data_IF_904250657008
#
_entry.id   IF_904250657008
#
_cell.length_a   1.000
_cell.length_b   1.000
_cell.length_c   1.000
_cell.angle_alpha   90.00
_cell.angle_beta   90.00
_cell.angle_gamma   90.00
#
_symmetry.space_group_name_H-M   'P 1'
#
loop_
_entity.id
_entity.type
_entity.pdbx_description
1 polymer ?
#
# COMPACT_ATOMS: atom_id res chain seq x y z
N UNK A 1 2.77 -7.99 -27.48
CA UNK A 1 3.24 -7.46 -28.89
C UNK A 1 1.47 -7.59 -29.37
N UNK A 2 0.99 -6.77 -30.11
CA UNK A 2 -0.24 -6.79 -30.38
C UNK A 2 -0.83 -7.98 -31.68
N UNK A 3 0.35 -8.73 -31.85
CA UNK A 3 -0.56 -9.64 -32.70
C UNK A 3 -0.43 -8.82 -34.37
N UNK A 4 0.36 -7.78 -35.13
CA UNK A 4 -0.01 -6.78 -35.94
C UNK A 4 0.02 -7.23 -37.54
N UNK A 5 -0.37 -6.95 -38.29
CA UNK A 5 -0.04 -7.39 -39.40
C UNK A 5 0.01 -6.13 -40.59
N UNK A 6 0.79 -5.97 -41.54
CA UNK A 6 2.27 -6.29 -41.22
C UNK A 6 2.49 -6.24 -39.59
N UNK A 7 3.61 -7.20 -39.67
CA UNK A 7 4.55 -7.13 -38.19
C UNK A 7 5.65 -6.03 -38.23
N UNK A 8 6.46 -5.33 -37.24
CA UNK A 8 7.54 -4.62 -37.21
C UNK A 8 8.86 -5.05 -37.64
N UNK A 9 8.65 -6.66 -37.30
CA UNK A 9 9.83 -7.65 -37.83
C UNK A 9 9.29 -8.26 -38.21
N UNK A 10 10.09 -9.15 -39.55
CA UNK A 10 9.86 -10.12 -40.23
C UNK A 10 9.24 -11.41 -39.55
N UNK A 11 8.61 -11.98 -39.65
CA UNK A 11 8.24 -13.47 -39.27
C UNK A 11 9.52 -14.83 -38.79
N UNK A 12 10.04 -15.37 -38.16
CA UNK A 12 10.61 -16.63 -39.17
C UNK A 12 10.69 -17.83 -37.80
N UNK A 13 11.80 -18.88 -38.61
CA UNK A 13 11.20 -20.01 -37.76
C UNK A 13 11.83 -20.06 -36.66
N UNK A 14 11.26 -19.84 -35.26
CA UNK A 14 11.80 -19.55 -34.02
C UNK A 14 12.57 -20.61 -33.37
N UNK A 15 12.25 -22.18 -34.03
CA UNK A 15 12.49 -23.14 -33.56
C UNK A 15 14.81 -23.07 -34.29
N UNK A 16 14.88 -22.26 -35.04
CA UNK A 16 16.10 -22.35 -35.34
C UNK A 16 16.96 -21.06 -35.34
N UNK A 17 16.59 -20.06 -34.44
CA UNK A 17 16.70 -18.83 -33.77
C UNK A 17 17.11 -18.89 -32.66
N UNK A 18 17.77 -17.90 -31.87
CA UNK A 18 18.90 -18.15 -31.02
C UNK A 18 17.38 -17.09 -29.65
N UNK A 19 16.52 -17.00 -30.50
CA UNK A 19 15.38 -16.24 -29.56
C UNK A 19 13.64 -17.49 -29.98
N UNK A 20 13.13 -17.58 -28.58
CA UNK A 20 12.12 -18.51 -28.84
C UNK A 20 10.82 -17.96 -29.65
N UNK A 21 10.59 -16.90 -29.47
CA UNK A 21 9.69 -16.04 -30.02
C UNK A 21 9.74 -14.34 -30.18
N UNK A 22 8.78 -14.21 -30.92
CA UNK A 22 9.06 -12.50 -31.43
C UNK A 22 9.32 -11.40 -31.18
N UNK A 23 8.12 -11.85 -29.59
CA UNK A 23 8.79 -10.50 -28.36
C UNK A 23 9.92 -10.97 -27.74
N UNK A 24 10.82 -12.17 -27.18
CA UNK A 24 12.07 -11.58 -27.60
C UNK A 24 12.83 -11.30 -27.99
N UNK A 25 13.30 -11.82 -29.21
CA UNK A 25 13.64 -11.07 -30.14
C UNK A 25 13.33 -9.56 -29.96
N UNK A 26 12.43 -8.88 -30.57
CA UNK A 26 12.25 -7.66 -30.19
C UNK A 26 12.47 -7.34 -28.81
N UNK A 27 12.60 -7.69 -27.97
CA UNK A 27 12.77 -7.25 -26.79
C UNK A 27 14.27 -6.53 -27.03
N UNK A 28 15.41 -7.63 -27.31
CA UNK A 28 16.79 -7.97 -27.49
C UNK A 28 17.63 -7.05 -28.00
N UNK A 29 17.04 -7.15 -29.24
CA UNK A 29 17.57 -6.59 -30.80
C UNK A 29 17.60 -4.83 -30.42
N UNK A 30 16.25 -4.52 -29.77
CA UNK A 30 15.98 -3.26 -29.10
C UNK A 30 17.04 -2.31 -28.13
N UNK A 31 16.95 -3.75 -27.11
CA UNK A 31 18.50 -3.08 -25.88
C UNK A 31 19.50 -3.11 -26.66
N UNK A 32 20.10 -3.74 -27.40
CA UNK A 32 21.35 -3.91 -28.17
C UNK A 32 21.49 -2.26 -28.73
N UNK A 33 20.14 -2.07 -29.85
CA UNK A 33 20.43 -1.26 -30.18
C UNK A 33 20.53 0.35 -29.25
N UNK A 34 19.77 -0.19 -28.30
CA UNK A 34 19.31 1.13 -27.28
C UNK A 34 21.08 1.58 -26.50
N UNK A 35 22.16 0.19 -26.27
CA UNK A 35 22.99 0.52 -25.52
C UNK A 35 24.39 0.19 -26.51
N UNK A 36 23.74 0.56 -28.44
CA UNK A 36 24.99 0.72 -29.04
C UNK A 36 25.08 2.18 -29.56
N UNK A 37 24.01 2.63 -28.93
CA UNK A 37 23.82 4.17 -29.21
C UNK A 37 25.35 4.95 -28.38
N UNK A 38 25.93 5.99 -29.29
CA UNK A 38 27.06 6.96 -28.82
C UNK A 38 26.33 7.91 -27.41
N UNK A 39 25.55 7.66 -26.20
CA UNK A 39 24.53 8.88 -25.91
C UNK A 39 24.64 7.84 -24.50
N UNK A 40 24.83 8.40 -23.14
CA UNK A 40 24.95 8.43 -22.08
C UNK A 40 23.50 7.38 -21.65
N UNK A 41 23.66 6.08 -20.91
CA UNK A 41 22.69 5.38 -20.66
C UNK A 41 21.08 6.49 -19.69
N UNK A 42 22.04 7.39 -18.64
CA UNK A 42 20.65 8.23 -18.19
C UNK A 42 19.91 9.16 -19.17
N UNK A 43 20.93 9.23 -19.86
CA UNK A 43 20.13 10.00 -20.92
C UNK A 43 18.85 9.22 -21.63
N UNK A 44 19.53 7.86 -22.10
CA UNK A 44 18.34 6.99 -23.22
C UNK A 44 17.39 6.72 -22.09
N UNK A 45 17.71 6.74 -20.65
CA UNK A 45 16.81 6.08 -20.06
C UNK A 45 16.10 7.30 -19.50
N UNK A 46 15.82 8.48 -19.62
CA UNK A 46 15.14 9.75 -19.81
C UNK A 46 14.14 9.68 -20.82
N UNK A 47 14.86 9.29 -22.15
CA UNK A 47 14.01 9.35 -23.44
C UNK A 47 13.26 8.04 -23.27
N UNK A 48 13.58 7.13 -22.92
CA UNK A 48 12.23 6.14 -23.26
C UNK A 48 11.11 6.79 -21.94
N UNK A 49 11.42 7.40 -20.59
CA UNK A 49 10.55 7.55 -19.86
C UNK A 49 9.29 8.52 -20.88
N UNK A 50 10.14 9.40 -21.01
CA UNK A 50 9.56 10.45 -21.67
C UNK A 50 8.27 10.36 -23.08
N UNK A 51 8.47 8.92 -23.78
CA UNK A 51 7.88 8.78 -24.76
C UNK A 51 6.16 8.33 -23.85
N UNK A 52 5.81 8.20 -22.87
CA UNK A 52 4.68 8.14 -22.42
C UNK A 52 4.34 9.18 -21.11
N UNK A 53 5.36 9.90 -20.96
CA UNK A 53 5.39 10.90 -19.76
C UNK A 53 5.45 12.38 -20.07
N UNK A 54 5.44 12.49 -21.92
CA UNK A 54 5.52 13.58 -22.45
C UNK A 54 4.13 13.26 -23.75
N UNK A 55 3.30 14.30 -23.82
CA UNK A 55 2.56 14.36 -24.89
C UNK A 55 3.25 13.88 -26.42
N UNK A 56 3.15 13.07 -26.71
CA UNK A 56 4.02 12.48 -28.09
C UNK A 56 2.94 12.04 -29.40
N UNK A 57 2.69 12.65 -30.39
CA UNK A 57 1.97 12.64 -31.67
C UNK A 57 1.58 11.20 -31.85
N UNK A 58 2.71 10.55 -32.06
CA UNK A 58 2.85 9.34 -32.28
C UNK A 58 2.41 7.77 -31.38
N UNK A 59 2.25 7.84 -30.08
CA UNK A 59 1.60 7.16 -29.13
C UNK A 59 0.15 7.27 -28.80
N UNK A 60 -0.71 6.54 -29.21
CA UNK A 60 -2.06 6.53 -29.42
C UNK A 60 -2.13 6.60 -27.55
N UNK A 61 -3.20 7.36 -27.65
CA UNK A 61 -3.27 7.48 -25.74
C UNK A 61 -4.15 6.36 -25.27
N UNK A 62 -5.26 5.96 -26.24
CA UNK A 62 -6.10 4.29 -26.12
C UNK A 62 -5.01 3.01 -25.94
N UNK A 63 -4.05 2.78 -26.12
CA UNK A 63 -3.01 2.01 -26.00
C UNK A 63 -1.74 1.99 -24.64
N UNK A 64 -1.70 3.63 -24.36
CA UNK A 64 -0.56 3.82 -23.66
C UNK A 64 -0.20 2.90 -22.11
N UNK A 65 -1.11 1.61 -21.79
CA UNK A 65 -0.73 0.94 -20.83
C UNK A 65 -0.05 0.08 -21.37
N UNK A 66 -0.09 -0.68 -22.65
CA UNK A 66 0.85 -1.31 -23.50
C UNK A 66 2.32 -0.45 -23.83
N UNK A 67 2.39 0.69 -24.27
CA UNK A 67 3.84 1.51 -24.35
C UNK A 67 4.34 1.57 -22.76
N UNK A 68 3.60 1.82 -21.53
CA UNK A 68 4.08 1.87 -20.25
C UNK A 68 4.57 0.28 -20.00
N UNK A 69 3.78 -0.93 -20.36
CA UNK A 69 4.63 -1.91 -20.33
C UNK A 69 5.80 -2.29 -21.00
N UNK A 70 5.82 -1.91 -22.55
CA UNK A 70 7.20 -1.93 -23.18
C UNK A 70 8.14 -1.27 -22.67
N UNK A 71 8.05 -0.15 -22.16
CA UNK A 71 9.10 0.22 -21.75
C UNK A 71 9.81 -0.28 -20.38
N UNK A 72 8.78 -0.56 -19.40
CA UNK A 72 9.01 -1.37 -18.33
C UNK A 72 10.18 -3.08 -18.69
N UNK A 73 9.34 -3.87 -19.97
CA UNK A 73 10.09 -4.47 -20.15
C UNK A 73 11.68 -4.34 -21.10
N UNK A 74 11.95 -2.98 -21.63
CA UNK A 74 13.22 -2.35 -22.19
C UNK A 74 13.66 -2.32 -20.97
N UNK A 75 13.27 -0.97 -20.25
CA UNK A 75 14.32 -0.45 -19.68
C UNK A 75 14.76 -1.17 -18.06
N UNK A 76 14.37 -2.38 -18.34
CA UNK A 76 14.72 -3.41 -16.65
C UNK A 76 15.18 -4.00 -17.58
N UNK A 77 15.53 -4.73 -18.51
CA UNK A 77 17.23 -5.25 -19.21
C UNK A 77 18.05 -4.74 -19.68
N UNK A 78 18.12 -3.50 -19.27
CA UNK A 78 19.38 -2.78 -19.71
C UNK A 78 19.96 -2.55 -18.53
N UNK A 79 21.35 -2.28 -18.36
CA UNK A 79 22.31 -1.76 -17.11
C UNK A 79 21.79 -0.60 -16.13
N UNK A 80 21.73 -0.44 -15.00
CA UNK A 80 21.58 -0.33 -13.73
C UNK A 80 21.37 1.69 -14.43
N UNK A 81 22.57 2.58 -14.60
CA UNK A 81 22.32 4.15 -15.49
C UNK A 81 21.11 4.18 -16.16
N UNK A 82 20.36 3.27 -17.07
CA UNK A 82 19.18 3.17 -17.78
C UNK A 82 17.96 3.40 -17.08
N UNK A 83 17.99 2.42 -16.04
CA UNK A 83 16.78 2.57 -15.26
C UNK A 83 16.79 3.09 -14.06
N UNK A 84 17.70 3.69 -13.18
CA UNK A 84 17.66 4.30 -12.60
C UNK A 84 17.40 5.67 -12.37
N UNK A 85 17.36 6.27 -13.51
CA UNK A 85 16.53 7.41 -13.34
C UNK A 85 15.11 7.57 -13.23
N UNK A 86 14.59 6.41 -13.37
CA UNK A 86 12.90 6.53 -12.55
C UNK A 86 13.09 7.15 -11.19
N UNK A 87 14.16 6.87 -10.13
CA UNK A 87 13.93 7.33 -9.07
C UNK A 87 14.06 9.23 -9.06
N UNK A 88 15.09 9.84 -9.81
CA UNK A 88 14.98 11.23 -10.47
C UNK A 88 13.65 11.80 -10.87
N UNK A 89 12.58 10.56 -11.40
CA UNK A 89 11.49 11.15 -11.92
C UNK A 89 10.45 11.34 -10.32
N UNK A 90 10.43 9.94 -9.69
CA UNK A 90 9.62 10.00 -8.55
C UNK A 90 9.73 11.09 -7.92
N UNK A 91 11.30 11.60 -7.62
CA UNK A 91 11.49 12.50 -6.60
C UNK A 91 10.85 13.84 -6.87
N UNK A 92 10.90 14.18 -8.75
CA UNK A 92 10.71 15.20 -9.31
C UNK A 92 9.09 15.39 -9.30
N UNK A 93 8.29 14.38 -8.80
CA UNK A 93 6.96 14.28 -8.83
C UNK A 93 6.99 14.62 -7.12
N UNK A 94 6.81 13.85 -6.63
CA UNK A 94 7.00 14.11 -4.52
C UNK A 94 7.23 15.26 -4.44
N UNK A 95 7.99 16.44 -4.83
CA UNK A 95 8.83 17.34 -4.63
C UNK A 95 7.53 18.17 -5.53
N UNK A 96 6.58 17.89 -6.49
CA UNK A 96 5.77 18.89 -7.44
C UNK A 96 4.83 19.24 -6.31
N UNK A 97 3.94 21.09 -7.04
CA UNK A 97 3.20 21.40 -6.55
C UNK A 97 2.05 20.89 -6.46
N UNK A 98 1.99 19.88 -6.87
CA UNK A 98 0.96 19.07 -6.47
C UNK A 98 0.48 17.74 -5.62
N UNK A 99 1.93 17.87 -5.05
CA UNK A 99 1.88 16.95 -3.93
C UNK A 99 1.93 17.74 -2.39
N UNK A 100 2.97 19.28 -2.96
CA UNK A 100 3.75 19.36 -1.79
C UNK A 100 2.60 20.66 -1.15
N UNK A 101 1.62 21.38 -2.46
CA UNK A 101 0.47 22.18 -1.71
C UNK A 101 -0.16 21.90 -0.56
N UNK A 102 -0.69 22.22 0.32
CA UNK A 102 -1.90 22.07 1.24
C UNK A 102 -2.88 22.84 0.90
N UNK A 103 -2.96 23.27 -0.60
CA UNK A 103 -4.55 23.34 -1.39
C UNK A 103 -5.67 22.67 -1.01
N UNK A 104 -6.47 22.99 -0.07
CA UNK A 104 -7.76 21.91 0.03
C UNK A 104 -8.05 21.58 -1.52
N UNK A 105 -7.95 20.78 -1.99
CA UNK A 105 -8.64 20.25 -3.08
C UNK A 105 -10.19 20.03 -3.06
N UNK A 106 -10.54 20.57 -3.31
CA UNK A 106 -12.23 20.18 -3.48
C UNK A 106 -12.64 18.74 -4.16
N UNK A 107 -11.85 17.85 -3.88
CA UNK A 107 -12.00 16.56 -4.41
C UNK A 107 -10.90 15.62 -3.86
N UNK A 108 -11.36 14.23 -4.23
CA UNK A 108 -11.05 12.88 -3.45
C UNK A 108 -9.23 12.87 -4.00
N UNK A 109 -8.56 12.75 -3.04
CA UNK A 109 -6.91 12.88 -3.11
C UNK A 109 -6.53 11.82 -4.55
N UNK A 110 -7.17 10.67 -3.96
CA UNK A 110 -6.63 9.38 -4.21
C UNK A 110 -7.45 9.57 -6.21
N UNK A 111 -8.13 10.18 -6.66
CA UNK A 111 -8.22 10.45 -8.10
C UNK A 111 -7.61 11.08 -8.67
N UNK A 112 -6.23 11.67 -8.14
CA UNK A 112 -5.12 11.86 -8.74
C UNK A 112 -4.09 11.51 -8.72
N UNK A 113 -4.46 9.80 -8.44
CA UNK A 113 -3.10 8.85 -8.30
C UNK A 113 -4.22 7.32 -8.90
N UNK A 114 -5.19 7.66 -9.39
CA UNK A 114 -5.77 6.65 -10.27
C UNK A 114 -5.61 7.40 -11.76
N UNK A 115 -4.68 6.85 -12.21
CA UNK A 115 -4.04 6.78 -13.58
C UNK A 115 -5.53 6.68 -14.60
N UNK A 116 -6.64 5.80 -14.62
CA UNK A 116 -7.39 5.88 -15.61
C UNK A 116 -8.42 6.61 -15.26
N UNK A 117 -8.77 6.95 -14.43
CA UNK A 117 -9.55 8.17 -14.41
C UNK A 117 -8.86 9.04 -14.60
N UNK A 118 -7.61 9.72 -14.37
CA UNK A 118 -6.87 10.96 -14.84
C UNK A 118 -6.64 10.83 -16.37
N UNK A 119 -6.69 9.44 -17.17
CA UNK A 119 -6.85 9.60 -18.39
C UNK A 119 -7.75 9.51 -19.50
N UNK A 120 -8.82 8.95 -18.64
CA UNK A 120 -9.94 9.03 -19.37
C UNK A 120 -10.45 10.58 -19.67
N UNK A 121 -10.23 10.96 -18.58
CA UNK A 121 -10.71 12.54 -18.19
C UNK A 121 -9.88 13.55 -19.21
N UNK A 122 -9.12 13.15 -19.51
CA UNK A 122 -7.92 14.21 -20.47
C UNK A 122 -7.46 14.87 -19.01
N UNK A 123 -7.19 15.07 -17.99
CA UNK A 123 -6.50 15.30 -16.59
C UNK A 123 -4.97 14.35 -16.58
N UNK A 124 -4.08 15.06 -18.00
CA UNK A 124 -2.74 13.99 -17.63
C UNK A 124 -1.88 14.62 -16.99
N UNK A 125 -2.33 14.07 -15.46
CA UNK A 125 -1.34 14.86 -14.20
C UNK A 125 -0.20 13.82 -14.36
N UNK A 126 1.02 14.49 -14.14
CA UNK A 126 2.28 13.84 -14.25
C UNK A 126 2.36 12.85 -13.35
N UNK A 127 1.21 12.96 -12.15
CA UNK A 127 2.11 12.18 -10.85
C UNK A 127 1.38 11.01 -11.17
N UNK A 128 0.13 10.79 -11.64
CA UNK A 128 -0.64 9.61 -11.91
C UNK A 128 0.08 8.87 -13.19
N UNK A 129 0.82 9.43 -14.01
CA UNK A 129 1.74 8.68 -15.21
C UNK A 129 3.25 7.88 -14.61
N UNK A 130 3.56 8.61 -14.01
CA UNK A 130 4.78 8.70 -13.15
C UNK A 130 4.73 7.09 -12.26
N UNK A 131 3.40 7.46 -11.52
CA UNK A 131 3.08 6.11 -10.89
C UNK A 131 3.10 5.06 -11.37
N UNK A 132 1.78 5.04 -12.63
CA UNK A 132 1.56 3.90 -13.45
C UNK A 132 2.63 3.43 -14.19
N UNK A 133 3.77 4.10 -14.80
CA UNK A 133 5.00 3.96 -15.21
C UNK A 133 6.06 3.49 -14.13
N UNK A 134 5.98 4.29 -12.79
CA UNK A 134 6.88 3.02 -12.25
C UNK A 134 6.32 1.84 -11.77
N UNK A 135 4.90 1.76 -12.14
CA UNK A 135 4.35 0.32 -11.45
C UNK A 135 5.12 -0.70 -12.83
N UNK A 136 4.58 -0.15 -13.95
CA UNK A 136 5.25 -1.02 -15.14
C UNK A 136 7.04 -1.24 -15.36
N UNK A 137 6.94 -0.56 -14.85
CA UNK A 137 8.68 -0.40 -14.09
C UNK A 137 8.86 -1.78 -13.29
N UNK A 138 8.33 -1.59 -12.19
CA UNK A 138 8.89 -2.57 -11.04
C UNK A 138 7.68 -3.75 -11.31
N UNK A 139 6.79 -3.89 -11.90
CA UNK A 139 6.25 -5.10 -12.21
C UNK A 139 7.29 -6.35 -12.74
N UNK A 140 8.10 -5.54 -14.08
CA UNK A 140 9.26 -6.25 -14.61
C UNK A 140 10.90 -5.62 -14.32
N UNK A 141 10.77 -5.26 -13.00
CA UNK A 141 12.50 -5.45 -12.12
C UNK A 141 12.58 -7.05 -11.64
N UNK A 142 13.59 -7.19 -11.70
CA UNK A 142 13.99 -8.53 -10.69
C UNK A 142 14.13 -8.19 -9.49
N UNK A 143 14.26 -9.01 -8.29
CA UNK A 143 13.78 -9.35 -7.12
C UNK A 143 15.48 -8.20 -6.51
N UNK A 144 16.80 -8.33 -7.42
CA UNK A 144 17.19 -7.72 -7.74
C UNK A 144 17.52 -6.24 -7.25
N UNK A 145 16.91 -5.50 -8.34
CA UNK A 145 16.76 -4.35 -8.98
C UNK A 145 15.87 -3.69 -7.65
N UNK A 146 14.96 -4.43 -7.69
CA UNK A 146 13.69 -3.95 -6.51
C UNK A 146 14.57 -4.13 -5.02
N UNK A 147 15.10 -5.21 -4.61
CA UNK A 147 16.02 -4.49 -3.03
C UNK A 147 17.17 -3.08 -3.28
N UNK A 148 16.67 -2.53 -4.24
CA UNK A 148 17.05 -0.77 -4.10
C UNK A 148 15.91 -0.20 -3.48
N UNK A 149 14.95 -0.68 -3.52
CA UNK A 149 13.49 0.57 -2.99
C UNK A 149 13.93 0.81 -1.47
N UNK A 150 13.66 -0.15 -0.07
CA UNK A 150 13.96 0.02 1.33
C UNK A 150 15.52 1.51 1.42
N UNK A 151 16.63 1.42 0.39
CA UNK A 151 17.35 2.23 0.63
C UNK A 151 17.25 3.73 0.03
N UNK A 152 16.47 3.64 -1.36
CA UNK A 152 16.01 4.75 -2.19
C UNK A 152 14.97 5.28 -1.13
N UNK A 153 13.67 4.58 -0.44
CA UNK A 153 12.87 5.05 0.44
C UNK A 153 13.49 6.14 1.97
N UNK A 154 14.75 4.94 2.56
CA UNK A 154 15.00 5.69 3.46
C UNK A 154 16.08 6.78 3.58
N UNK A 155 17.05 7.15 2.86
CA UNK A 155 18.00 7.73 2.10
C UNK A 155 17.68 8.90 1.44
N UNK A 156 16.22 8.79 0.35
CA UNK A 156 15.82 10.02 -0.77
C UNK A 156 14.86 10.38 -0.29
N UNK A 157 13.53 8.95 -0.44
CA UNK A 157 12.51 9.96 -0.05
C UNK A 157 12.14 10.54 1.25
N UNK A 158 12.42 9.81 2.40
CA UNK A 158 11.88 10.03 3.80
C UNK A 158 12.67 11.80 4.13
N UNK A 159 13.46 11.76 3.60
CA UNK A 159 13.87 13.33 3.81
C UNK A 159 13.24 14.35 3.56
N UNK A 160 12.37 13.99 2.08
CA UNK A 160 11.39 15.23 1.32
C UNK A 160 10.14 15.13 1.86
N UNK A 161 9.74 14.38 2.17
CA UNK A 161 8.24 13.48 2.18
C UNK A 161 8.37 14.58 3.55
N UNK A 162 7.33 15.64 3.09
CA UNK A 162 6.83 16.03 4.82
C UNK A 162 5.30 16.66 4.74
N UNK A 163 4.78 16.50 3.64
CA UNK A 163 2.58 16.31 3.51
C UNK A 163 2.37 15.22 3.48
N UNK A 164 1.08 15.30 3.49
CA UNK A 164 0.00 13.92 3.53
C UNK A 164 -0.09 13.56 2.18
N UNK A 165 -0.07 14.06 1.17
CA UNK A 165 -0.39 13.71 -0.05
C UNK A 165 1.13 12.99 -0.62
N UNK A 166 2.49 13.45 -0.05
CA UNK A 166 3.61 13.20 -0.80
C UNK A 166 3.32 11.60 0.35
N UNK A 167 2.86 11.51 1.05
CA UNK A 167 3.27 9.72 1.80
C UNK A 167 1.87 8.89 1.47
N UNK A 168 0.71 9.25 0.94
CA UNK A 168 -0.33 8.39 -0.05
C UNK A 168 0.79 8.43 -1.13
N UNK A 169 1.04 9.40 -1.96
CA UNK A 169 1.88 9.02 -3.18
C UNK A 169 2.56 7.62 -2.80
N UNK A 170 3.80 7.75 -1.56
CA UNK A 170 4.91 6.73 -1.65
C UNK A 170 3.78 5.46 -1.25
N UNK A 171 2.74 5.19 -0.71
CA UNK A 171 2.47 4.30 -0.43
C UNK A 171 1.45 3.54 -1.18
N UNK A 172 0.82 4.60 -2.24
CA UNK A 172 0.66 4.24 -3.77
C UNK A 172 1.78 3.43 -4.33
N UNK A 173 2.89 3.74 -4.15
CA UNK A 173 4.29 3.51 -5.27
C UNK A 173 4.31 2.14 -5.00
N UNK A 174 4.36 1.85 -3.38
CA UNK A 174 5.01 0.78 -3.11
C UNK A 174 4.42 -0.47 -2.16
N UNK A 175 3.16 -0.08 -1.92
CA UNK A 175 1.97 -1.21 -1.95
C UNK A 175 1.76 -1.80 -2.41
N UNK A 176 1.92 -1.75 -3.65
CA UNK A 176 1.12 -3.13 -4.60
C UNK A 176 2.51 -4.06 -4.55
N UNK A 177 3.80 -3.89 -4.03
CA UNK A 177 4.71 -4.81 -4.87
C UNK A 177 4.95 -5.46 -3.03
N UNK A 178 4.38 -4.81 -2.19
CA UNK A 178 4.73 -5.69 -0.65
C UNK A 178 4.57 -6.91 -0.73
N UNK A 179 3.78 -7.96 -1.40
CA UNK A 179 3.48 -9.48 -1.50
C UNK A 179 5.20 -9.82 -2.21
N UNK A 180 5.10 -8.97 -3.30
CA UNK A 180 6.80 -9.43 -3.71
C UNK A 180 8.02 -9.25 -2.97
N UNK A 181 7.96 -8.47 -2.18
CA UNK A 181 8.78 -8.30 -1.27
C UNK A 181 9.05 -9.26 -0.11
N UNK A 182 7.29 -9.93 0.52
CA UNK A 182 7.18 -10.50 1.06
C UNK A 182 7.75 -12.10 0.85
N UNK A 183 7.63 -12.33 -0.43
CA UNK A 183 7.89 -13.84 -0.67
C UNK A 183 9.31 -14.03 -1.41
N UNK A 184 9.71 -12.59 -2.30
CA UNK A 184 11.09 -13.36 -2.80
C UNK A 184 12.14 -12.32 -1.65
N UNK A 185 11.87 -11.76 -0.76
CA UNK A 185 12.82 -11.15 -0.10
C UNK A 185 12.65 -10.45 1.39
N UNK A 186 12.14 -11.03 2.28
CA UNK A 186 11.40 -10.87 2.98
C UNK A 186 12.12 -9.18 4.34
N UNK A 187 13.29 -9.40 4.34
CA UNK A 187 14.02 -8.16 5.02
C UNK A 187 14.16 -6.62 4.35
N UNK A 188 13.88 -6.51 2.91
CA UNK A 188 13.42 -5.73 2.16
C UNK A 188 11.85 -5.15 2.87
N UNK A 189 11.07 -6.33 2.93
CA UNK A 189 9.69 -5.99 3.19
C UNK A 189 9.69 -4.72 4.84
N UNK A 190 10.18 -5.63 5.60
CA UNK A 190 10.74 -5.12 7.24
C UNK A 190 11.12 -4.13 7.46
N UNK A 191 11.84 -3.92 6.21
CA UNK A 191 12.80 -2.44 6.26
C UNK A 191 11.74 -1.41 5.47
N UNK A 192 11.22 -1.83 4.31
CA UNK A 192 9.66 -0.68 3.75
C UNK A 192 8.51 -0.56 5.01
N UNK A 193 8.72 -1.46 5.65
CA UNK A 193 7.47 -1.37 6.72
C UNK A 193 8.18 -0.08 7.66
N UNK A 194 9.03 -0.54 8.09
CA UNK A 194 9.75 0.53 9.06
C UNK A 194 9.66 2.17 8.59
N UNK A 195 10.33 2.28 7.51
CA UNK A 195 9.90 3.29 6.46
C UNK A 195 8.95 4.09 6.18
N UNK A 196 7.90 3.45 6.36
CA UNK A 196 6.31 3.85 5.88
C UNK A 196 6.05 4.89 7.16
N UNK A 197 6.56 4.01 8.44
CA UNK A 197 6.02 4.76 10.04
C UNK A 197 7.31 6.03 10.08
N UNK A 198 8.38 5.87 9.89
CA UNK A 198 9.28 7.02 10.08
C UNK A 198 8.78 8.50 8.35
N UNK A 199 8.21 7.81 7.82
CA UNK A 199 7.45 8.95 6.90
C UNK A 199 6.80 9.56 7.23
N UNK A 200 5.66 8.84 7.92
CA UNK A 200 4.35 9.07 8.81
C UNK A 200 4.51 10.08 9.97
N UNK A 201 5.52 9.38 10.77
CA UNK A 201 5.78 10.27 11.61
C UNK A 201 6.28 11.69 11.30
N UNK A 202 7.10 12.15 10.43
CA UNK A 202 7.44 13.41 9.43
C UNK A 202 6.63 13.95 9.27
N UNK A 203 5.48 13.75 8.63
CA UNK A 203 4.76 14.21 8.21
C UNK A 203 3.54 14.63 9.16
N UNK A 204 3.25 13.70 10.25
CA UNK A 204 2.42 14.07 11.33
C UNK A 204 3.32 14.88 12.13
N UNK A 205 4.42 15.47 12.44
CA UNK A 205 5.08 16.39 13.02
C UNK A 205 5.31 17.93 12.25
N UNK A 206 5.15 17.72 10.66
CA UNK A 206 5.39 19.15 9.82
C UNK A 206 4.26 19.32 9.79
N UNK A 207 2.76 18.88 9.48
CA UNK A 207 1.47 18.84 9.41
C UNK A 207 0.90 19.33 9.91
N UNK A 208 -0.28 20.69 10.44
CA UNK A 208 -1.13 20.62 11.48
C UNK A 208 -2.28 19.91 11.81
N UNK A 209 -2.79 19.65 10.29
CA UNK A 209 -3.86 19.05 10.58
C UNK A 209 -3.51 17.73 9.48
N UNK A 210 -4.09 16.50 9.80
CA UNK A 210 -4.28 15.31 8.93
C UNK A 210 -6.01 14.87 8.05
N UNK A 211 -6.32 14.95 6.97
CA UNK A 211 -6.96 14.46 6.46
C UNK A 211 -7.91 13.02 6.40
N UNK A 212 -6.77 12.76 5.79
CA UNK A 212 -6.75 11.17 5.59
C UNK A 212 -6.32 10.29 6.10
N UNK A 213 -5.99 10.42 7.35
CA UNK A 213 -5.64 9.50 8.65
C UNK A 213 -6.59 8.28 8.50
N UNK A 214 -7.45 8.04 8.61
CA UNK A 214 -8.21 6.86 8.31
C UNK A 214 -7.75 5.70 7.46
N UNK A 215 -8.02 6.10 5.77
CA UNK A 215 -7.11 6.05 4.76
C UNK A 215 -5.65 5.10 4.84
N UNK A 216 -4.63 5.65 5.55
CA UNK A 216 -3.73 5.56 6.09
C UNK A 216 -3.19 4.48 7.09
N UNK A 217 -4.03 4.47 8.00
CA UNK A 217 -4.02 3.96 9.09
C UNK A 217 -4.63 2.38 9.09
N UNK A 218 -5.92 2.46 8.21
CA UNK A 218 -6.32 0.95 7.05
C UNK A 218 -4.97 0.35 6.43
N UNK A 219 -4.26 0.79 5.66
CA UNK A 219 -3.63 0.63 4.63
C UNK A 219 -1.88 0.18 5.92
N UNK A 220 -1.68 0.63 7.08
CA UNK A 220 -0.67 0.34 7.86
C UNK A 220 -1.24 -0.86 8.94
N UNK A 221 -2.66 -0.74 8.96
CA UNK A 221 -3.48 -2.55 9.77
C UNK A 221 -3.32 -3.59 8.78
N UNK A 222 -3.57 -2.94 7.48
CA UNK A 222 -3.19 -4.12 6.28
C UNK A 222 -1.70 -4.63 5.95
N UNK A 223 -0.87 -3.95 6.36
CA UNK A 223 0.48 -4.15 6.51
C UNK A 223 0.97 -5.31 7.58
N UNK A 224 0.38 -4.81 8.85
CA UNK A 224 0.56 -5.26 9.88
C UNK A 224 0.66 -6.99 9.79
N UNK A 225 -1.73 -6.80 9.28
CA UNK A 225 -1.90 -8.32 9.39
C UNK A 225 -1.43 -9.06 8.05
N UNK A 226 -1.03 -8.43 6.78
CA UNK A 226 -1.05 -9.51 5.76
C UNK A 226 0.48 -10.03 5.45
N UNK A 227 1.25 -9.27 6.31
CA UNK A 227 3.27 -8.94 5.68
C UNK A 227 3.82 -8.99 7.06
N UNK A 228 3.90 -7.49 7.81
CA UNK A 228 4.84 -7.65 8.83
C UNK A 228 4.69 -8.45 10.19
N UNK A 229 3.21 -9.19 10.66
CA UNK A 229 2.95 -9.33 11.90
C UNK A 229 3.30 -8.52 12.66
N UNK A 230 4.76 -9.43 13.66
CA UNK A 230 4.71 -8.49 15.05
C UNK A 230 6.37 -8.21 14.84
N UNK A 231 6.74 -8.25 13.42
CA UNK A 231 8.53 -8.33 13.15
C UNK A 231 8.99 -7.14 13.29
N UNK A 232 8.75 -6.10 13.48
CA UNK A 232 8.36 -4.70 13.54
C UNK A 232 8.25 -3.87 14.88
N UNK A 233 7.23 -4.55 15.13
CA UNK A 233 6.99 -4.32 16.51
C UNK A 233 7.66 -3.08 17.72
N UNK A 234 8.40 -3.44 18.04
CA UNK A 234 9.24 -2.71 19.02
C UNK A 234 9.99 -1.72 18.16
N UNK A 235 9.70 -1.80 17.08
CA UNK A 235 10.50 -0.18 16.49
C UNK A 235 9.50 0.62 15.90
N UNK A 236 8.29 0.07 15.34
CA UNK A 236 6.84 1.00 15.09
C UNK A 236 6.40 1.42 16.34
N UNK A 237 6.42 0.73 17.20
CA UNK A 237 5.92 1.13 18.89
C UNK A 237 6.74 2.43 19.17
N UNK A 238 7.83 2.44 19.21
CA UNK A 238 8.66 3.94 19.75
C UNK A 238 7.94 5.05 18.57
N UNK A 239 7.63 4.75 17.26
CA UNK A 239 7.95 6.07 16.78
C UNK A 239 5.77 6.16 16.99
N UNK A 240 5.38 5.29 16.58
CA UNK A 240 3.69 5.23 17.50
C UNK A 240 3.52 6.16 18.47
N UNK A 241 4.47 6.34 19.74
CA UNK A 241 4.45 6.51 20.86
C UNK A 241 5.06 8.28 20.61
N UNK A 242 5.08 8.70 19.40
CA UNK A 242 5.97 10.24 19.19
C UNK A 242 4.43 11.01 18.16
N UNK A 243 3.93 10.16 17.57
CA UNK A 243 2.88 10.77 16.88
C UNK A 243 1.42 11.46 17.66
N UNK A 244 0.82 12.57 17.17
CA UNK A 244 -0.78 12.75 17.03
C UNK A 244 -1.44 12.18 18.25
N UNK A 245 -2.11 12.55 19.40
CA UNK A 245 -3.41 11.34 20.32
C UNK A 245 -4.16 10.98 19.19
N UNK A 246 -4.80 11.46 18.33
CA UNK A 246 -5.25 11.54 17.36
C UNK A 246 -5.02 10.11 16.45
N UNK A 247 -3.58 10.05 16.14
CA UNK A 247 -3.23 9.15 15.42
C UNK A 247 -2.79 7.93 16.28
N UNK A 248 -2.53 7.91 17.20
CA UNK A 248 -2.43 6.76 18.26
C UNK A 248 -3.30 5.85 18.70
N UNK A 249 -4.40 6.99 18.94
CA UNK A 249 -5.87 6.47 19.08
C UNK A 249 -5.99 5.21 17.58
N UNK A 250 -6.21 5.78 16.63
CA UNK A 250 -6.34 4.73 15.78
C UNK A 250 -5.60 3.39 15.56
N UNK A 251 -3.96 3.71 15.63
CA UNK A 251 -2.92 2.94 15.41
C UNK A 251 -3.29 1.95 16.79
N UNK A 252 -3.93 2.20 18.11
CA UNK A 252 -3.60 1.47 18.98
C UNK A 252 -3.73 0.01 19.26
N UNK A 253 -4.30 -0.68 18.08
CA UNK A 253 -4.25 -2.20 18.23
C UNK A 253 -2.83 -2.43 16.95
N UNK A 254 -1.94 -1.65 16.44
CA UNK A 254 -0.44 -1.91 16.01
C UNK A 254 0.44 -3.50 17.07
N UNK A 255 0.41 -2.25 18.55
CA UNK A 255 1.10 -2.38 18.98
C UNK A 255 0.89 -3.60 20.26
N UNK A 256 -0.75 -3.44 20.59
CA UNK A 256 -1.93 -3.59 21.35
C UNK A 256 -1.47 -3.36 22.73
N UNK A 257 -0.36 -2.42 23.13
CA UNK A 257 -0.05 -2.38 24.04
C UNK A 257 -0.95 -1.01 24.80
N UNK A 258 -1.72 -0.93 24.39
CA UNK A 258 -3.35 0.05 24.87
C UNK A 258 -4.02 -0.41 26.01
N UNK A 259 -3.91 -1.94 25.76
CA UNK A 259 -4.66 -2.91 26.77
C UNK A 259 -4.47 -2.76 28.04
N UNK A 260 -3.11 -2.79 28.50
CA UNK A 260 -2.90 -2.76 29.47
C UNK A 260 -2.97 -1.89 30.51
N UNK A 261 -2.44 -0.31 29.93
CA UNK A 261 -2.76 1.08 30.80
C UNK A 261 -4.26 1.01 31.12
N UNK A 262 -5.34 0.44 30.55
CA UNK A 262 -6.98 1.40 30.99
C UNK A 262 -7.28 -0.08 31.87
N UNK A 263 -6.29 -1.22 31.77
CA UNK A 263 -6.63 -2.20 32.98
C UNK A 263 -5.94 -1.90 34.30
N UNK A 264 -4.91 -1.45 34.12
CA UNK A 264 -3.61 -1.04 35.35
C UNK A 264 -4.64 0.29 36.17
N UNK A 265 -5.28 1.30 34.77
CA UNK A 265 -5.75 2.76 35.21
C UNK A 265 -7.42 1.89 36.59
N UNK A 266 -8.04 1.20 36.00
CA UNK A 266 -9.07 0.57 36.32
C UNK A 266 -8.88 -0.33 37.73
N UNK A 267 -7.90 -1.32 37.26
CA UNK A 267 -7.64 -2.24 38.46
C UNK A 267 -6.74 -0.93 39.43
N UNK A 268 -6.12 0.28 39.54
CA UNK A 268 -5.46 0.73 40.49
C UNK A 268 -7.12 1.79 41.09
N UNK A 269 -7.79 2.45 40.05
CA UNK A 269 -8.97 2.79 40.75
C UNK A 269 -9.98 1.91 41.48
N UNK A 270 -10.43 0.92 40.90
CA UNK A 270 -11.42 -0.17 41.73
C UNK A 270 -10.22 -0.78 43.65
N UNK A 271 -9.08 -0.93 43.27
CA UNK A 271 -8.06 -0.90 44.39
C UNK A 271 -8.43 0.31 45.50
N UNK A 272 -8.59 1.72 45.11
CA UNK A 272 -8.48 3.17 45.66
C UNK A 272 -10.04 3.08 46.68
N UNK A 273 -11.09 2.61 45.65
CA UNK A 273 -12.25 2.65 45.98
C UNK A 273 -12.26 1.44 47.27
N UNK A 274 -11.59 0.04 47.00
CA UNK A 274 -11.92 -1.23 48.38
C UNK A 274 -11.24 -0.51 49.17
N UNK A 275 -10.27 -0.04 49.18
CA UNK A 275 -9.38 0.41 50.38
C UNK A 275 -9.91 2.21 51.06
N UNK A 276 -11.47 2.62 50.62
CA UNK A 276 -11.95 3.95 51.31
C UNK A 276 -12.98 2.84 51.73
N UNK A 277 -13.29 1.58 51.43
CA UNK A 277 -14.51 1.38 52.34
C UNK A 277 -14.20 0.40 53.24
N UNK A 278 -12.95 0.26 53.78
CA UNK A 278 -12.14 -0.66 55.08
C UNK A 278 -12.44 -0.13 56.03
N UNK A 279 -12.56 1.57 56.02
CA UNK A 279 -12.59 2.28 57.04
C UNK A 279 -13.54 2.85 58.13
N UNK A 280 -15.19 2.13 57.44
CA UNK A 280 -16.40 2.56 58.47
C UNK A 280 -17.24 1.82 58.26
N UNK A 281 -17.19 1.05 59.55
CA UNK A 281 -18.49 0.33 60.14
C UNK A 281 -17.92 -0.40 61.25
N UNK A 282 -17.66 -0.04 62.65
CA UNK A 282 -17.35 -0.51 64.04
C UNK A 282 -19.34 -0.53 64.79
N UNK A 283 -19.44 -1.10 64.74
CA UNK A 283 -21.06 -1.59 66.08
C UNK A 283 -22.24 -1.71 65.78
N UNK A 284 -22.41 -3.05 66.54
CA UNK A 284 -23.45 -3.35 67.13
C UNK A 284 -24.92 -3.81 65.99
N UNK A 285 -25.83 -4.58 66.29
CA UNK A 285 -25.67 -5.86 67.60
C UNK A 285 -27.30 -6.28 67.57
N UNK A 286 -27.40 -7.97 67.23
CA UNK A 286 -28.75 -8.42 67.34
C UNK A 286 -29.98 -8.92 66.70
N UNK A 287 -30.82 -9.56 66.19
CA UNK A 287 -31.85 -10.14 66.26
C UNK A 287 -32.31 -11.13 64.74
N UNK A 288 -32.39 -12.55 65.10
CA UNK A 288 -33.46 -13.36 64.42
C UNK A 288 -34.31 -13.81 65.19
N UNK A 289 -35.40 -14.76 64.42
CA UNK A 289 -35.51 -15.29 63.04
C UNK A 289 -37.13 -15.57 62.93
N UNK A 290 -36.94 -15.84 61.60
CA UNK A 290 -37.51 -16.96 60.62
C UNK A 290 -39.15 -17.18 60.50
N UNK A 291 -40.24 -17.81 60.46
CA UNK A 291 -39.59 -18.59 58.59
C UNK A 291 -41.48 -18.27 57.83
N UNK A 292 -40.71 -18.21 56.31
CA UNK A 292 -41.39 -19.88 55.19
C UNK A 292 -42.79 -19.16 54.88
N UNK A 293 -43.68 -19.47 53.89
CA UNK A 293 -43.32 -20.44 52.98
C UNK A 293 -43.36 -20.62 51.33
N UNK A 294 -43.33 -21.23 50.19
CA UNK A 294 -43.22 -21.73 48.85
C UNK A 294 -44.27 -22.00 48.26
N UNK A 295 -44.86 -21.81 47.06
CA UNK A 295 -46.12 -22.22 46.02
C UNK A 295 -44.76 -22.03 44.36
N UNK A 296 -44.55 -23.97 43.85
CA UNK A 296 -45.51 -24.31 42.83
C UNK A 296 -46.58 -23.81 41.79
N UNK A 297 -46.57 -24.01 40.43
CA UNK A 297 -46.48 -24.77 39.35
C UNK A 297 -46.76 -24.46 38.15
N UNK A 298 -45.91 -24.82 37.08
CA UNK A 298 -47.05 -25.81 35.75
C UNK A 298 -46.25 -25.55 34.46
N UNK A 299 -45.85 -26.30 33.76
CA UNK A 299 -46.47 -27.41 32.99
C UNK A 299 -47.24 -26.43 31.74
N UNK A 300 -46.29 -27.08 30.17
CA UNK A 300 -46.88 -27.79 29.44
C UNK A 300 -46.30 -27.83 28.11
N UNK A 301 -45.39 -28.32 27.44
CA UNK A 301 -45.28 -29.33 26.63
C UNK A 301 -45.72 -29.30 25.05
N UNK A 302 -44.79 -30.32 24.18
CA UNK A 302 -44.90 -30.36 23.12
C UNK A 302 -44.38 -29.56 22.15
N UNK A 303 -43.34 -29.68 21.21
CA UNK A 303 -43.16 -30.77 20.07
C UNK A 303 -44.09 -30.76 18.47
N UNK A 304 -43.61 -30.82 17.43
CA UNK A 304 -42.35 -31.05 17.12
C UNK A 304 -42.34 -31.26 15.24
N UNK A 305 -41.48 -30.98 14.57
CA UNK A 305 -41.26 -31.84 13.07
C UNK A 305 -41.08 -30.66 12.35
N UNK A 306 -39.98 -30.51 11.58
CA UNK A 306 -39.56 -30.77 10.15
C UNK A 306 -40.10 -31.55 9.05
N UNK A 307 -40.28 -31.90 7.50
CA UNK A 307 -39.03 -31.17 7.13
C UNK A 307 -39.54 -30.73 5.83
N UNK A 308 -38.10 -30.90 4.84
CA UNK A 308 -38.00 -30.86 3.31
C UNK A 308 -38.16 -30.07 2.31
N UNK A 309 -37.41 -29.46 1.57
CA UNK A 309 -36.98 -28.91 0.22
C UNK A 309 -37.52 -29.80 -0.72
N UNK A 310 -37.64 -29.41 -2.51
CA UNK A 310 -36.83 -29.06 -2.98
C UNK A 310 -36.71 -28.87 -4.71
N UNK A 311 -36.12 -28.28 -5.03
CA UNK A 311 -35.63 -28.15 -6.78
C UNK A 311 -35.96 -27.18 -7.42
N UNK A 312 -35.86 -26.11 -8.42
CA UNK A 312 -34.57 -26.72 -9.09
C UNK A 312 -34.95 -25.54 -10.47
N UNK A 313 -33.93 -25.14 -11.16
CA UNK A 313 -33.93 -24.55 -12.85
C UNK A 313 -32.96 -23.35 -12.82
N UNK A 314 -31.63 -23.18 -14.29
CA UNK A 314 -31.35 -24.01 -14.99
C UNK A 314 -30.87 -23.01 -16.29
N UNK A 315 -29.60 -24.09 -17.21
CA UNK A 315 -29.10 -23.21 -17.70
C UNK A 315 -29.73 -22.88 -19.03
N UNK A 316 -29.99 -22.45 -20.00
CA UNK A 316 -29.34 -22.31 -21.32
C UNK A 316 -28.79 -21.27 -22.32
N UNK A 317 -28.20 -21.55 -23.21
CA UNK A 317 -27.28 -20.39 -24.02
C UNK A 317 -27.73 -19.53 -25.33
N UNK A 318 -27.22 -18.89 -25.44
CA UNK A 318 -26.67 -18.01 -27.09
C UNK A 318 -25.22 -17.19 -26.97
#
# INVERSE_FOLDING_TARGET
MAGKTPGPFPNCDWRFNEFPNPAAHALHVTCVELMALAVPGKDVGNALLNVVLKSQPLVPRESITAWMNAIGLVITALPEPYWVVLHDRIVSVISSPALTSETDWVGYPFALLDFTACHQSYSEMNCSYVLALAHAVWHHSSIGQLSLTPKFLSEVLKPIVQTEFQLLYVYHLVGPFLQRFQQERTRCMLEIGVAFYEMLQAVDQNCQHLSYMDPICDFLYHIKYMYTGDSVKEQVEKIIMTLRPAMKLRLRFITHSSMIETSSVAAAAAAAIAASTSSSSSSSSCGNPQPAPSLSSSSSNNAAASPSTPSQHSHTPM
#
